data_IF_706113843623
#
_entry.id   IF_706113843623
#
_cell.length_a   1.000
_cell.length_b   1.000
_cell.length_c   1.000
_cell.angle_alpha   90.00
_cell.angle_beta   90.00
_cell.angle_gamma   90.00
#
_symmetry.space_group_name_H-M   'P 1'
#
loop_
_entity.id
_entity.type
_entity.pdbx_description
1 polymer ?
#
# COMPACT_ATOMS: atom_id res chain seq x y z
N UNK A 1 10.17 4.95 12.18
CA UNK A 1 10.69 5.77 11.58
C UNK A 1 10.05 6.12 10.24
N UNK A 2 9.73 7.42 10.07
CA UNK A 2 8.97 7.19 8.84
C UNK A 2 9.88 7.60 7.15
N UNK A 3 9.89 7.50 6.52
CA UNK A 3 10.68 7.69 5.30
C UNK A 3 9.80 7.72 4.02
N UNK A 4 10.64 8.67 3.28
CA UNK A 4 9.94 8.50 1.74
C UNK A 4 10.38 7.76 0.58
N UNK A 5 9.35 6.99 0.60
CA UNK A 5 9.59 5.94 -0.90
C UNK A 5 8.45 6.03 -2.11
N UNK A 6 9.53 6.10 -3.14
CA UNK A 6 8.69 5.87 -4.52
C UNK A 6 8.03 4.49 -4.53
N UNK A 7 6.61 4.86 -4.91
CA UNK A 7 5.59 3.22 -5.06
C UNK A 7 6.19 3.09 -6.39
N UNK A 8 5.99 1.47 -6.23
CA UNK A 8 5.87 1.04 -7.78
C UNK A 8 5.29 0.34 -8.47
N UNK A 9 4.35 -0.72 -7.73
CA UNK A 9 3.56 -1.73 -8.05
C UNK A 9 2.12 -0.99 -7.00
N UNK A 10 0.82 -0.98 -7.75
CA UNK A 10 -0.15 -1.35 -6.52
C UNK A 10 -1.18 -2.81 -7.02
N UNK A 11 -0.78 -3.31 -6.11
CA UNK A 11 -1.11 -4.82 -5.69
C UNK A 11 -2.93 -4.71 -5.32
N UNK A 12 -3.52 -4.20 -4.56
CA UNK A 12 -4.63 -3.92 -4.67
C UNK A 12 -5.57 -2.85 -4.27
N UNK A 13 -6.46 -2.55 -3.03
CA UNK A 13 -7.16 -0.86 -2.34
C UNK A 13 -6.47 -0.24 -1.52
N UNK A 14 -5.67 -1.02 -1.09
CA UNK A 14 -5.22 -1.26 0.27
C UNK A 14 -3.71 -1.73 0.38
N UNK A 15 -2.81 -1.65 -0.71
CA UNK A 15 -1.52 -3.04 -0.56
C UNK A 15 -0.52 -2.43 -1.78
N UNK A 16 0.26 -2.24 -1.44
CA UNK A 16 1.39 -1.15 -2.46
C UNK A 16 2.83 -2.02 -2.44
N UNK A 17 3.57 -2.00 -3.60
CA UNK A 17 5.15 -1.79 -3.13
C UNK A 17 5.79 -0.65 -3.85
N UNK A 18 7.13 -0.61 -2.51
CA UNK A 18 7.85 0.35 -3.03
C UNK A 18 9.20 0.06 -4.05
N UNK A 19 10.35 1.00 -4.40
CA UNK A 19 11.48 0.75 -5.06
C UNK A 19 12.38 0.19 -3.57
N UNK A 20 12.31 1.02 -2.69
CA UNK A 20 13.06 0.84 -1.38
C UNK A 20 12.87 -0.81 -0.12
N UNK A 21 12.02 -1.19 -0.94
CA UNK A 21 11.17 -2.32 0.08
C UNK A 21 11.31 -3.97 -1.07
N UNK A 22 11.29 -5.09 -0.14
CA UNK A 22 11.24 -6.58 -0.66
C UNK A 22 10.11 -6.15 -1.14
N UNK A 23 9.54 -6.26 0.34
CA UNK A 23 7.98 -7.00 0.98
C UNK A 23 6.65 -5.64 0.26
N UNK A 24 5.44 -5.90 0.37
CA UNK A 24 4.42 -5.25 0.47
C UNK A 24 4.50 -4.05 1.36
N UNK A 25 4.00 -3.03 1.62
CA UNK A 25 3.43 -2.01 2.35
C UNK A 25 1.62 -2.14 2.23
N UNK A 26 1.21 -2.51 3.19
CA UNK A 26 -0.19 -2.27 3.54
C UNK A 26 -0.77 -0.74 4.39
N UNK A 27 -1.46 -0.55 3.75
CA UNK A 27 -2.34 0.65 4.65
C UNK A 27 -2.84 0.20 5.92
N UNK A 28 -2.68 0.77 7.03
CA UNK A 28 -3.28 0.77 8.42
C UNK A 28 -5.00 1.61 7.98
N UNK A 29 -6.20 0.91 8.55
CA UNK A 29 -6.91 0.79 8.52
C UNK A 29 -7.62 1.63 7.22
N UNK A 30 -7.63 0.31 6.33
CA UNK A 30 -8.12 0.41 5.08
C UNK A 30 -8.18 -1.31 4.64
N UNK A 31 -9.34 -1.17 4.26
CA UNK A 31 -9.87 -3.04 4.34
C UNK A 31 -10.33 -2.94 2.72
N UNK A 32 -9.44 -3.08 2.01
CA UNK A 32 -10.15 -3.12 0.05
C UNK A 32 -10.51 -4.38 0.30
N UNK A 33 -11.74 -4.62 -0.86
CA UNK A 33 -12.49 -6.11 -1.14
C UNK A 33 -11.20 -6.49 -1.78
N UNK A 34 -10.83 -8.21 -1.47
CA UNK A 34 -9.77 -8.65 -2.11
C UNK A 34 -10.50 -9.21 -3.53
N UNK A 35 -9.33 -8.98 -4.25
CA UNK A 35 -9.39 -9.54 -5.93
C UNK A 35 -10.45 -10.42 -6.24
N UNK A 36 -11.32 -9.74 -7.11
CA UNK A 36 -12.59 -10.80 -7.67
C UNK A 36 -13.69 -10.30 -6.67
N UNK A 37 -13.82 -9.50 -5.67
CA UNK A 37 -14.53 -9.60 -4.93
C UNK A 37 -15.14 -7.95 -5.51
N UNK A 38 -16.55 -7.88 -5.39
CA UNK A 38 -17.22 -6.12 -5.57
C UNK A 38 -16.47 -4.93 -5.50
N UNK A 39 -16.12 -4.44 -6.44
CA UNK A 39 -15.62 -2.97 -5.93
C UNK A 39 -13.99 -3.01 -5.36
N UNK A 40 -13.24 -4.36 -5.69
CA UNK A 40 -12.08 -4.60 -5.97
C UNK A 40 -10.93 -4.02 -7.21
N UNK A 41 -11.66 -3.91 -8.28
CA UNK A 41 -11.01 -3.59 -9.35
C UNK A 41 -10.73 -1.68 -9.25
N UNK A 42 -12.42 -1.20 -8.67
CA UNK A 42 -12.24 0.38 -8.26
C UNK A 42 -11.21 0.83 -7.18
N UNK A 43 -11.64 -0.01 -6.29
CA UNK A 43 -10.27 0.26 -4.98
C UNK A 43 -9.11 -0.12 -5.68
N UNK A 44 -8.70 -0.50 -6.23
CA UNK A 44 -7.24 -0.79 -7.20
C UNK A 44 -6.68 0.75 -7.82
N UNK A 45 -7.95 0.38 -8.69
CA UNK A 45 -7.64 1.64 -9.81
C UNK A 45 -7.78 3.50 -9.01
N UNK A 46 -8.75 3.34 -8.21
CA UNK A 46 -8.38 4.62 -6.89
C UNK A 46 -7.29 4.56 -6.30
N UNK A 47 -6.83 3.81 -5.85
CA UNK A 47 -5.24 4.17 -5.46
C UNK A 47 -4.73 3.72 -6.28
N UNK A 48 -4.13 3.31 -7.10
CA UNK A 48 -3.26 3.84 -8.69
C UNK A 48 -3.12 5.36 -8.56
N UNK A 49 -4.54 5.97 -8.72
CA UNK A 49 -4.67 7.25 -9.21
C UNK A 49 -4.09 8.07 -8.29
N UNK A 50 -3.62 7.62 -7.62
CA UNK A 50 -3.70 8.57 -6.17
C UNK A 50 -1.85 8.38 -6.03
N UNK A 51 -1.32 7.10 -5.88
CA UNK A 51 -0.03 7.04 -5.67
C UNK A 51 0.99 6.27 -6.26
N UNK A 52 0.33 5.75 -7.75
CA UNK A 52 1.43 5.02 -8.46
C UNK A 52 2.32 6.13 -9.28
N UNK A 53 3.87 5.25 -9.08
CA UNK A 53 4.79 6.29 -9.66
C UNK A 53 5.40 7.50 -8.48
N UNK A 54 4.25 7.93 -7.72
CA UNK A 54 4.59 9.06 -6.87
C UNK A 54 5.43 8.58 -5.37
N UNK A 55 6.39 9.57 -5.12
CA UNK A 55 6.94 9.36 -3.86
C UNK A 55 5.90 9.56 -2.20
N UNK A 56 5.41 8.41 -1.68
CA UNK A 56 4.97 8.32 -0.30
C UNK A 56 5.40 8.60 0.96
N UNK A 57 4.97 9.33 1.96
CA UNK A 57 5.77 9.16 3.27
C UNK A 57 4.65 8.16 4.18
N UNK A 58 6.02 7.39 4.22
CA UNK A 58 5.64 6.09 5.27
C UNK A 58 6.09 5.80 6.34
N UNK A 59 5.29 5.22 7.32
CA UNK A 59 5.35 5.73 8.66
C UNK A 59 5.13 4.30 9.06
N UNK A 60 6.34 3.79 9.45
CA UNK A 60 5.80 2.44 9.72
C UNK A 60 5.69 2.16 11.14
N UNK A 61 4.56 1.62 11.50
CA UNK A 61 3.98 1.32 12.81
C UNK A 61 4.54 0.16 13.69
N UNK A 62 4.49 -0.44 12.88
CA UNK A 62 4.70 -2.03 13.01
C UNK A 62 5.28 -2.91 11.93
N UNK A 63 5.50 -3.60 12.01
CA UNK A 63 5.41 -4.97 11.22
C UNK A 63 4.24 -6.08 11.94
N UNK A 64 3.65 -6.55 10.72
CA UNK A 64 2.40 -7.77 10.93
C UNK A 64 3.13 -8.79 10.86
N UNK A 65 3.38 -9.78 11.38
CA UNK A 65 3.01 -11.44 12.01
C UNK A 65 3.65 -11.86 10.77
N UNK A 66 3.12 -11.04 9.46
CA UNK A 66 4.03 -11.50 7.78
C UNK A 66 5.24 -10.52 7.64
N UNK A 67 5.57 -9.81 8.32
CA UNK A 67 6.61 -8.45 8.69
C UNK A 67 6.29 -7.46 6.91
N UNK A 68 4.91 -7.54 6.87
CA UNK A 68 4.62 -6.09 6.31
C UNK A 68 4.82 -4.71 7.02
N UNK A 69 4.96 -3.68 6.18
CA UNK A 69 4.97 -2.27 6.80
C UNK A 69 3.00 -1.63 7.12
N UNK A 70 2.75 -1.49 8.08
CA UNK A 70 1.93 -0.74 8.33
C UNK A 70 2.31 0.83 8.73
N UNK A 71 1.81 1.46 7.44
CA UNK A 71 1.63 2.57 7.21
C UNK A 71 0.67 3.46 7.25
N UNK A 72 0.36 4.75 8.30
CA UNK A 72 -0.18 5.81 8.51
C UNK A 72 -0.43 6.43 7.40
N UNK A 73 -1.61 7.07 7.15
CA UNK A 73 -1.89 8.14 6.27
C UNK A 73 -1.32 9.59 6.19
#
# INVERSE_FOLDING_TARGET
MARKEKVTKIIDGDTFKTASRKKSVRLVNVDAPEKGKPGSAKATEALRKMIEDEEVRIDTVSRDKYGRAVANK
#
